data_IF_335097706417
#
_entry.id   IF_335097706417
#
_cell.length_a   1.000
_cell.length_b   1.000
_cell.length_c   1.000
_cell.angle_alpha   90.00
_cell.angle_beta   90.00
_cell.angle_gamma   90.00
#
_symmetry.space_group_name_H-M   'P 1'
#
loop_
_entity.id
_entity.type
_entity.pdbx_description
1 polymer ?
#
# COMPACT_ATOMS: atom_id res chain seq x y z
N UNK A 1 22.74 93.13 4.53
CA UNK A 1 22.13 92.82 4.22
C UNK A 1 22.12 91.76 3.62
N UNK A 2 21.37 90.83 3.35
CA UNK A 2 21.49 89.48 2.10
C UNK A 2 19.95 88.71 3.23
N UNK A 3 19.22 88.41 2.38
CA UNK A 3 18.06 87.50 2.79
C UNK A 3 18.31 86.20 2.52
N UNK A 4 17.59 85.28 3.46
CA UNK A 4 18.07 84.23 3.66
C UNK A 4 16.72 83.37 2.68
N UNK A 5 17.14 82.47 2.08
CA UNK A 5 15.73 81.69 1.34
C UNK A 5 15.71 80.76 1.91
N UNK A 6 14.46 80.36 2.58
CA UNK A 6 14.17 79.08 3.37
C UNK A 6 13.67 78.30 2.58
N UNK A 7 13.69 77.42 2.16
CA UNK A 7 13.66 76.41 0.94
C UNK A 7 12.77 75.28 1.67
N UNK A 8 11.00 75.57 1.33
CA UNK A 8 10.21 74.99 1.97
C UNK A 8 10.09 73.52 1.53
N UNK A 9 10.61 71.85 2.64
CA UNK A 9 10.56 70.89 2.25
C UNK A 9 8.86 70.45 2.24
N UNK A 10 8.66 70.27 1.00
CA UNK A 10 7.23 69.42 0.22
C UNK A 10 6.87 68.66 0.90
N UNK A 11 6.41 68.42 2.24
CA UNK A 11 5.84 66.83 2.66
C UNK A 11 5.22 66.21 1.35
N UNK A 12 6.14 65.37 0.49
CA UNK A 12 5.19 64.43 -0.49
C UNK A 12 4.20 63.38 0.53
N UNK A 13 3.49 63.37 1.20
CA UNK A 13 2.86 62.67 2.14
C UNK A 13 2.10 61.78 0.84
N UNK A 14 3.15 60.66 0.65
CA UNK A 14 2.43 59.41 0.30
C UNK A 14 0.77 59.00 1.04
N UNK A 15 -0.25 59.63 0.81
CA UNK A 15 -1.44 58.99 0.88
C UNK A 15 -1.96 57.60 0.71
N UNK A 16 -1.47 56.76 1.37
CA UNK A 16 -1.24 55.35 1.27
C UNK A 16 -2.98 55.05 1.00
N UNK A 17 -3.34 54.40 0.14
CA UNK A 17 -4.66 54.33 -0.59
C UNK A 17 -5.70 53.69 0.85
N UNK A 18 -7.11 54.03 1.05
CA UNK A 18 -7.68 53.82 2.57
C UNK A 18 -7.50 51.91 2.26
N UNK A 19 -7.73 51.51 3.60
CA UNK A 19 -7.17 50.08 3.15
C UNK A 19 -9.17 49.53 2.75
N UNK A 20 -9.34 48.50 2.12
CA UNK A 20 -10.78 48.36 1.78
C UNK A 20 -10.67 46.99 2.41
N UNK A 21 -12.03 46.02 2.71
CA UNK A 21 -12.44 44.61 2.65
C UNK A 21 -11.76 43.79 1.70
N UNK A 22 -11.60 44.54 0.41
CA UNK A 22 -11.45 43.30 -0.68
C UNK A 22 -9.90 43.44 -0.82
N UNK A 23 -9.13 44.39 -0.09
CA UNK A 23 -7.70 44.91 -0.28
C UNK A 23 -7.19 44.57 0.93
N UNK A 24 -7.97 44.04 1.76
CA UNK A 24 -7.21 43.08 2.96
C UNK A 24 -7.83 41.66 2.75
N UNK A 25 -8.71 41.33 2.18
CA UNK A 25 -9.11 40.09 1.91
C UNK A 25 -8.06 39.59 0.73
N UNK A 26 -7.67 40.31 -0.28
CA UNK A 26 -6.52 39.60 -1.07
C UNK A 26 -5.28 39.53 -0.54
N UNK A 27 -4.87 41.13 0.33
CA UNK A 27 -3.58 41.13 1.08
C UNK A 27 -3.24 39.34 2.08
N UNK A 28 -4.43 39.08 2.66
CA UNK A 28 -4.22 37.55 3.66
C UNK A 28 -4.89 36.46 2.74
N UNK A 29 -5.12 36.79 1.77
CA UNK A 29 -5.80 35.46 1.19
C UNK A 29 -7.08 34.99 1.80
N UNK A 30 -7.76 35.54 1.66
CA UNK A 30 -9.31 35.12 2.60
C UNK A 30 -10.09 35.84 1.86
N UNK A 31 -10.68 34.34 0.40
CA UNK A 31 -12.06 34.92 -0.31
C UNK A 31 -13.13 34.91 0.86
N UNK A 32 -13.79 35.39 0.10
CA UNK A 32 -15.42 35.35 0.48
C UNK A 32 -16.21 34.52 1.33
N UNK A 33 -16.13 33.35 0.41
CA UNK A 33 -16.82 32.40 1.37
C UNK A 33 -16.04 31.77 2.80
N UNK A 34 -14.85 31.91 2.64
CA UNK A 34 -13.86 31.71 4.17
C UNK A 34 -14.21 32.82 4.97
N UNK A 35 -15.01 34.13 4.70
CA UNK A 35 -15.42 34.59 5.58
C UNK A 35 -16.62 34.58 5.72
N UNK A 36 -17.40 34.30 5.00
CA UNK A 36 -18.72 33.52 5.27
C UNK A 36 -19.04 32.36 6.52
N UNK A 37 -17.93 31.85 6.20
CA UNK A 37 -17.64 30.57 6.58
C UNK A 37 -17.57 30.59 8.74
N UNK A 38 -16.47 31.58 8.40
CA UNK A 38 -16.07 32.10 9.80
C UNK A 38 -15.97 33.15 10.02
N UNK A 39 -16.60 33.31 10.75
CA UNK A 39 -17.54 35.06 11.24
C UNK A 39 -16.05 35.68 12.26
N UNK A 40 -15.16 35.32 12.72
CA UNK A 40 -13.83 35.55 13.41
C UNK A 40 -13.26 36.29 12.65
N UNK A 41 -12.85 35.46 11.49
CA UNK A 41 -11.93 36.37 10.70
C UNK A 41 -12.70 38.05 10.51
N UNK A 42 -14.01 37.58 10.01
CA UNK A 42 -14.92 39.26 9.54
C UNK A 42 -15.10 39.94 10.68
N UNK A 43 -14.93 39.35 12.18
CA UNK A 43 -14.91 40.71 12.76
C UNK A 43 -13.43 41.26 12.65
N UNK A 44 -12.37 40.36 12.52
CA UNK A 44 -10.72 40.91 12.75
C UNK A 44 -10.45 42.01 11.71
N UNK A 45 -11.21 41.37 10.42
CA UNK A 45 -11.07 41.90 9.56
C UNK A 45 -11.65 43.67 9.53
N UNK A 46 -12.66 43.60 9.93
CA UNK A 46 -14.42 44.82 10.30
C UNK A 46 -13.29 45.88 11.37
N UNK A 47 -12.69 45.33 12.50
CA UNK A 47 -12.17 45.92 13.36
C UNK A 47 -10.94 46.38 13.51
N UNK A 48 -9.79 45.83 11.87
CA UNK A 48 -9.18 46.92 11.18
C UNK A 48 -9.43 48.02 10.79
N UNK A 49 -10.29 48.22 10.21
CA UNK A 49 -11.19 49.26 9.34
C UNK A 49 -11.74 50.05 9.87
N UNK A 50 -12.21 49.73 11.16
CA UNK A 50 -12.91 50.21 11.78
C UNK A 50 -11.88 51.65 12.97
N UNK A 51 -10.82 50.60 13.03
CA UNK A 51 -9.14 51.22 13.67
C UNK A 51 -8.64 52.21 12.69
N UNK A 52 -8.86 52.20 11.37
CA UNK A 52 -8.24 53.05 10.39
C UNK A 52 -9.68 54.00 10.25
N UNK A 53 -10.48 54.32 10.10
CA UNK A 53 -11.98 55.27 10.46
C UNK A 53 -11.32 56.00 11.78
N UNK A 54 -10.60 55.50 12.61
CA UNK A 54 -10.12 56.31 14.10
C UNK A 54 -9.47 56.88 13.98
N UNK A 55 -8.03 57.01 12.53
CA UNK A 55 -7.44 57.74 11.96
C UNK A 55 -6.40 56.56 12.65
N UNK A 56 -6.27 55.44 13.17
CA UNK A 56 -5.20 54.60 14.15
C UNK A 56 -5.21 53.69 12.70
N UNK A 57 -4.60 53.91 11.69
CA UNK A 57 -3.79 52.49 10.58
C UNK A 57 -3.17 51.32 11.33
N UNK A 58 -3.25 50.41 11.78
CA UNK A 58 -2.54 48.82 11.78
C UNK A 58 -1.52 49.08 11.35
N UNK A 59 -0.49 48.87 11.07
CA UNK A 59 0.27 48.20 10.55
C UNK A 59 0.21 46.69 10.46
N UNK A 60 0.64 46.17 9.31
CA UNK A 60 1.02 44.61 8.38
C UNK A 60 0.82 43.45 9.97
N UNK A 61 1.68 44.12 10.46
CA UNK A 61 2.17 43.20 11.53
C UNK A 61 1.46 43.11 12.77
N UNK A 62 0.64 44.29 12.56
CA UNK A 62 -0.69 44.31 14.19
C UNK A 62 -1.66 43.94 13.34
N UNK A 63 -2.07 43.70 12.16
CA UNK A 63 -2.70 42.51 11.57
C UNK A 63 -3.08 41.30 11.33
N UNK A 64 -1.53 40.59 10.93
CA UNK A 64 -1.36 39.79 11.39
C UNK A 64 -1.17 38.85 12.88
N UNK A 65 -1.11 39.82 13.57
CA UNK A 65 -0.72 39.62 15.08
C UNK A 65 -2.30 39.00 15.30
N UNK A 66 -3.55 39.95 15.11
CA UNK A 66 -4.98 39.98 15.24
C UNK A 66 -5.56 38.29 14.72
N UNK A 67 -5.05 38.21 13.24
CA UNK A 67 -5.27 37.20 12.61
C UNK A 67 -4.77 35.87 13.32
N UNK A 68 -3.71 35.66 13.64
CA UNK A 68 -3.03 34.80 14.30
C UNK A 68 -3.92 34.26 15.71
N UNK A 69 -4.57 35.14 16.59
CA UNK A 69 -5.27 34.93 17.27
C UNK A 69 -6.46 34.18 16.99
N UNK A 70 -7.27 34.10 15.77
CA UNK A 70 -8.27 33.72 15.79
C UNK A 70 -8.09 32.16 15.51
N UNK A 71 -9.13 31.26 15.95
CA UNK A 71 -8.91 29.67 15.59
C UNK A 71 -8.21 29.38 13.82
N UNK A 72 -9.73 30.12 12.93
CA UNK A 72 -9.02 29.86 11.23
C UNK A 72 -7.44 30.06 11.37
N UNK A 73 -6.99 30.92 11.81
CA UNK A 73 -5.45 31.15 11.33
C UNK A 73 -4.23 29.92 12.37
N UNK A 74 -4.83 29.47 13.77
CA UNK A 74 -3.97 28.32 14.43
C UNK A 74 -4.01 27.36 13.39
N UNK A 75 -5.34 26.88 12.65
CA UNK A 75 -5.17 25.57 12.03
C UNK A 75 -4.63 25.78 10.83
N UNK A 76 -4.73 26.64 10.10
CA UNK A 76 -4.36 26.79 8.57
C UNK A 76 -2.38 27.12 8.58
N UNK A 77 -1.42 26.85 7.88
CA UNK A 77 -0.27 26.31 7.46
C UNK A 77 0.58 27.89 7.22
N UNK A 78 1.03 28.47 7.12
CA UNK A 78 1.75 29.94 6.52
C UNK A 78 1.99 29.76 5.14
N UNK A 79 2.57 28.36 4.86
CA UNK A 79 2.13 27.63 2.94
C UNK A 79 1.14 28.04 2.45
N UNK A 80 -0.48 27.20 3.20
CA UNK A 80 -1.56 27.36 2.85
C UNK A 80 -2.12 28.71 2.21
N UNK A 81 -1.61 30.13 3.56
CA UNK A 81 -2.13 30.89 3.38
C UNK A 81 -1.16 31.66 2.00
N UNK A 82 -0.11 31.41 1.64
CA UNK A 82 0.81 32.08 0.62
C UNK A 82 -0.08 31.06 -0.35
N UNK A 83 -0.15 30.27 -0.62
CA UNK A 83 -0.88 29.74 -1.88
C UNK A 83 -2.33 30.02 -1.89
N UNK A 84 -3.18 30.77 -1.17
CA UNK A 84 -4.47 31.61 -1.36
C UNK A 84 -4.04 32.50 -1.88
N UNK A 85 -3.30 33.38 -1.23
CA UNK A 85 -2.34 34.82 -1.77
C UNK A 85 -2.33 34.33 -3.28
N UNK A 86 -1.45 33.49 -3.69
CA UNK A 86 -0.82 33.46 -5.08
C UNK A 86 -1.88 33.15 -5.96
N UNK A 87 -3.16 32.61 -5.69
CA UNK A 87 -4.08 32.23 -5.86
C UNK A 87 -5.54 33.04 -6.49
N UNK A 88 -4.94 34.03 -5.92
CA UNK A 88 -5.51 35.04 -5.93
C UNK A 88 -5.39 36.45 -7.12
N UNK A 89 -3.59 36.28 -6.88
CA UNK A 89 -2.43 36.78 -7.53
C UNK A 89 -2.40 36.25 -8.75
N UNK A 90 -2.60 35.60 -9.25
CA UNK A 90 -2.25 34.59 -10.41
C UNK A 90 -3.34 34.90 -11.01
N UNK A 91 -3.70 34.70 -12.64
CA UNK A 91 -4.71 34.63 -13.41
C UNK A 91 -5.68 32.90 -13.01
N UNK A 92 -6.53 33.29 -12.89
CA UNK A 92 -7.12 31.78 -12.51
C UNK A 92 -7.09 30.84 -13.77
N UNK A 93 -7.18 30.91 -14.82
CA UNK A 93 -6.26 29.64 -16.22
C UNK A 93 -4.89 29.39 -15.36
N UNK A 94 -3.72 29.78 -14.96
CA UNK A 94 -2.90 29.43 -14.78
C UNK A 94 -2.38 28.37 -13.41
N UNK A 95 -3.53 28.65 -12.35
CA UNK A 95 -4.23 27.70 -11.64
C UNK A 95 -4.65 26.47 -11.18
N UNK A 96 -5.40 27.03 -12.76
CA UNK A 96 -6.44 25.49 -12.82
C UNK A 96 -5.50 24.56 -13.68
N UNK A 97 -4.10 24.86 -14.64
CA UNK A 97 -3.43 24.74 -15.52
C UNK A 97 -2.53 24.29 -14.51
N UNK A 98 -2.02 24.67 -13.42
CA UNK A 98 -1.51 23.96 -12.00
C UNK A 98 -1.77 22.58 -11.41
N UNK A 99 -2.99 22.82 -10.82
CA UNK A 99 -4.26 21.94 -10.05
C UNK A 99 -4.39 21.16 -11.22
N UNK A 100 -4.73 21.41 -12.51
CA UNK A 100 -5.28 19.97 -13.93
C UNK A 100 -3.77 19.24 -14.02
N UNK A 101 -2.59 19.32 -14.12
CA UNK A 101 -1.14 19.05 -14.52
C UNK A 101 -1.07 18.02 -12.86
N UNK A 102 -1.24 18.25 -11.82
CA UNK A 102 -0.63 17.77 -11.11
C UNK A 102 -2.22 16.71 -10.40
N UNK A 103 -3.23 16.66 -10.76
CA UNK A 103 -4.11 15.75 -10.88
C UNK A 103 -3.70 14.81 -11.69
N UNK A 104 -3.49 15.32 -12.86
CA UNK A 104 -3.30 13.81 -14.26
C UNK A 104 -2.61 12.89 -13.43
N UNK A 105 -1.12 13.24 -12.89
CA UNK A 105 -0.24 12.85 -11.95
C UNK A 105 -0.80 12.06 -11.23
N UNK A 106 -1.52 12.31 -10.42
CA UNK A 106 -2.24 11.95 -8.94
C UNK A 106 -2.71 10.70 -9.84
N UNK A 107 -3.94 11.07 -10.62
CA UNK A 107 -4.52 10.13 -11.45
C UNK A 107 -4.14 8.74 -11.58
N UNK A 108 -2.91 9.39 -12.76
CA UNK A 108 -1.71 7.34 -13.15
C UNK A 108 -1.40 7.01 -12.10
N UNK A 109 -0.80 8.05 -10.53
CA UNK A 109 -0.50 7.20 -9.73
C UNK A 109 -1.30 6.37 -9.09
N UNK A 110 -2.62 6.80 -8.96
CA UNK A 110 -3.80 5.97 -8.59
C UNK A 110 -4.40 4.54 -9.36
N UNK A 111 -3.88 4.86 -11.11
CA UNK A 111 -4.53 4.00 -11.56
C UNK A 111 -3.33 3.03 -11.78
N UNK A 112 -1.94 2.71 -11.58
CA UNK A 112 -0.67 2.28 -11.37
C UNK A 112 -0.45 0.98 -10.14
N UNK A 113 -1.74 2.33 -9.02
CA UNK A 113 -1.78 0.98 -7.85
C UNK A 113 -2.81 0.43 -7.79
N UNK A 114 -4.11 0.40 -8.91
CA UNK A 114 -4.83 -0.54 -9.08
C UNK A 114 -5.89 0.09 -8.55
N UNK A 115 -6.38 1.47 -8.60
CA UNK A 115 -7.14 2.48 -8.37
C UNK A 115 -7.63 2.98 -8.74
N UNK A 116 -8.86 3.61 -9.01
CA UNK A 116 -9.49 4.40 -10.09
C UNK A 116 -9.89 6.25 -9.10
N UNK A 117 -9.66 7.10 -9.40
CA UNK A 117 -10.44 8.19 -8.55
C UNK A 117 -11.09 9.02 -10.10
N UNK A 118 -11.83 9.96 -9.14
CA UNK A 118 -12.60 10.92 -10.49
C UNK A 118 -11.84 11.73 -10.39
N UNK A 119 -12.27 12.95 -11.48
CA UNK A 119 -11.34 14.33 -11.92
C UNK A 119 -11.54 14.90 -10.54
N UNK A 120 -12.72 15.38 -9.81
CA UNK A 120 -12.94 16.19 -9.05
C UNK A 120 -12.11 15.24 -7.28
N UNK A 121 -12.25 14.54 -7.09
CA UNK A 121 -11.39 13.58 -6.23
C UNK A 121 -9.73 14.21 -6.31
N UNK A 122 -9.03 13.49 -8.12
CA UNK A 122 -7.89 14.43 -8.38
C UNK A 122 -7.50 15.69 -8.13
N UNK A 123 -8.63 16.82 -8.50
CA UNK A 123 -8.44 17.58 -8.16
C UNK A 123 -8.00 18.26 -6.57
N UNK A 124 -9.36 17.98 -6.09
CA UNK A 124 -8.80 17.98 -4.75
C UNK A 124 -7.51 17.41 -3.99
N UNK A 125 -7.02 16.48 -4.43
CA UNK A 125 -5.94 15.82 -3.66
C UNK A 125 -4.30 16.65 -4.38
N UNK A 126 -5.00 17.52 -5.39
CA UNK A 126 -3.91 18.06 -6.08
C UNK A 126 -3.85 19.03 -5.43
N UNK A 127 -4.56 19.96 -5.21
CA UNK A 127 -4.95 21.33 -4.29
C UNK A 127 -4.60 21.20 -2.83
N UNK A 128 -4.72 19.92 -1.83
CA UNK A 128 -4.12 19.69 -1.11
C UNK A 128 -2.50 19.17 -1.10
N UNK A 129 -2.06 18.71 -1.64
CA UNK A 129 -0.69 18.79 -2.06
C UNK A 129 -0.12 19.88 -2.35
N UNK A 130 -0.65 20.88 -2.70
CA UNK A 130 -0.29 22.26 -3.24
C UNK A 130 -0.13 23.16 -2.14
N UNK A 131 -1.03 22.83 -1.25
CA UNK A 131 -1.25 23.56 0.15
C UNK A 131 -0.08 23.09 1.50
N UNK A 132 0.03 22.02 0.85
CA UNK A 132 0.99 20.97 1.75
C UNK A 132 0.49 20.58 3.32
N UNK A 133 -0.15 21.26 3.90
CA UNK A 133 -0.83 20.63 4.70
C UNK A 133 -2.44 21.08 5.26
N UNK A 134 -3.09 20.49 5.89
CA UNK A 134 -4.95 20.79 6.30
C UNK A 134 -4.88 20.61 7.75
N UNK A 135 -6.22 20.50 8.12
CA UNK A 135 -7.56 19.97 9.01
C UNK A 135 -7.92 18.80 8.19
N UNK A 136 -7.95 17.33 8.88
CA UNK A 136 -8.51 16.27 8.37
C UNK A 136 -10.54 16.16 8.75
N UNK A 137 -11.58 15.32 8.49
CA UNK A 137 -12.22 15.20 9.30
C UNK A 137 -12.54 15.13 10.79
N UNK A 138 -11.47 14.72 11.00
CA UNK A 138 -11.77 14.84 13.02
C UNK A 138 -10.88 15.85 13.31
N UNK A 139 -10.47 16.87 12.99
CA UNK A 139 -10.40 18.04 13.26
C UNK A 139 -8.01 18.28 13.60
N UNK A 140 -7.54 17.05 12.78
CA UNK A 140 -6.34 16.88 13.27
C UNK A 140 -5.82 17.43 12.11
N UNK A 141 -4.36 18.03 12.27
CA UNK A 141 -3.74 18.32 11.48
C UNK A 141 -2.84 17.41 10.52
N UNK A 142 -3.47 17.71 9.10
CA UNK A 142 -2.04 16.41 7.91
C UNK A 142 -1.38 17.26 7.34
N UNK A 143 -0.03 16.33 7.18
CA UNK A 143 0.80 16.64 6.14
C UNK A 143 0.83 16.00 4.59
N UNK A 144 0.50 17.14 3.78
CA UNK A 144 -0.37 16.44 2.53
C UNK A 144 0.69 16.18 1.47
N UNK A 145 2.26 15.43 1.86
CA UNK A 145 3.38 15.18 1.70
C UNK A 145 3.39 13.65 0.61
N UNK A 146 4.25 12.72 0.21
CA UNK A 146 4.43 11.74 -0.72
C UNK A 146 3.87 10.64 0.54
N UNK A 147 4.36 10.62 1.55
CA UNK A 147 3.75 9.55 2.30
C UNK A 147 1.88 9.53 2.59
N UNK A 148 1.65 10.70 3.27
CA UNK A 148 0.32 10.58 2.70
C UNK A 148 -0.58 10.63 1.63
N UNK A 149 0.38 10.83 0.25
CA UNK A 149 -0.47 10.40 -0.67
C UNK A 149 -0.41 8.87 -1.04
N UNK A 150 0.63 7.93 -0.60
CA UNK A 150 0.52 6.89 -0.74
C UNK A 150 -0.42 6.44 0.09
N UNK A 151 -0.06 6.72 1.14
CA UNK A 151 -1.11 6.13 2.74
C UNK A 151 -2.85 6.37 1.67
N UNK A 152 -2.92 7.83 1.11
CA UNK A 152 -4.33 7.44 0.47
C UNK A 152 -4.58 6.21 -0.85
N UNK A 153 -3.74 6.58 -1.68
CA UNK A 153 -3.62 5.55 -2.40
C UNK A 153 -3.94 4.00 -2.17
N UNK A 154 -3.48 3.25 -0.94
CA UNK A 154 -3.14 2.47 -0.73
C UNK A 154 -4.69 2.31 -0.09
N UNK A 155 -4.92 3.02 0.62
CA UNK A 155 -6.73 2.99 1.40
C UNK A 155 -7.57 3.40 0.47
N UNK A 156 -7.51 3.18 -1.31
CA UNK A 156 -8.40 3.68 -2.33
C UNK A 156 -8.51 2.50 -3.00
N UNK A 157 -7.81 1.29 -3.19
CA UNK A 157 -7.46 0.24 -3.39
C UNK A 157 -9.02 -0.70 -3.28
N UNK A 158 -9.16 -1.30 -3.85
CA UNK A 158 -10.47 -2.33 -4.01
C UNK A 158 -10.47 -3.78 -4.35
N UNK A 159 -10.17 -4.59 -2.82
CA UNK A 159 -10.05 -5.65 -2.83
C UNK A 159 -11.51 -6.44 -2.93
N UNK A 160 -12.52 -5.80 -2.87
CA UNK A 160 -13.45 -6.66 -3.31
C UNK A 160 -14.01 -6.94 -4.36
N UNK A 161 -13.22 -6.54 -5.72
CA UNK A 161 -13.03 -7.38 -6.93
C UNK A 161 -12.33 -8.19 -7.08
N UNK A 162 -12.78 -9.65 -7.68
CA UNK A 162 -11.85 -10.72 -8.05
C UNK A 162 -12.12 -11.09 -9.81
N UNK A 163 -11.18 -11.66 -9.77
CA UNK A 163 -11.38 -12.39 -11.18
C UNK A 163 -10.77 -13.71 -11.38
N UNK A 164 -11.04 -14.59 -12.55
CA UNK A 164 -10.81 -16.46 -12.42
C UNK A 164 -9.32 -15.77 -13.15
N UNK A 165 -8.21 -16.09 -13.48
CA UNK A 165 -6.85 -16.72 -14.22
C UNK A 165 -6.53 -17.99 -14.19
N UNK A 166 -6.42 -18.12 -15.11
CA UNK A 166 -6.23 -19.97 -15.30
C UNK A 166 -6.78 -20.95 -14.12
N UNK A 167 -8.32 -20.41 -14.02
CA UNK A 167 -8.58 -21.13 -12.85
C UNK A 167 -8.49 -20.78 -11.45
N UNK A 168 -7.54 -19.65 -10.96
CA UNK A 168 -7.29 -19.27 -9.82
C UNK A 168 -7.98 -18.05 -9.36
N UNK A 169 -8.66 -17.61 -8.57
CA UNK A 169 -9.27 -16.36 -8.12
C UNK A 169 -8.94 -15.73 -7.83
N UNK A 170 -8.83 -14.35 -8.15
CA UNK A 170 -7.17 -13.39 -7.28
C UNK A 170 -8.32 -12.09 -7.78
N UNK A 171 -7.12 -11.27 -6.93
CA UNK A 171 -7.94 -9.62 -6.43
C UNK A 171 -7.75 -9.24 -8.11
N UNK A 172 -9.24 -8.51 -8.95
CA UNK A 172 -9.21 -7.82 -9.73
C UNK A 172 -8.43 -6.57 -10.06
N UNK A 173 -6.96 -6.45 -10.07
CA UNK A 173 -6.22 -5.21 -10.48
C UNK A 173 -5.18 -5.45 -11.28
N UNK A 174 -5.11 -4.11 -12.19
CA UNK A 174 -4.71 -3.28 -13.52
C UNK A 174 -3.43 -3.40 -13.40
N UNK A 175 -2.98 -2.89 -14.42
CA UNK A 175 -1.51 -2.60 -14.36
C UNK A 175 -0.33 -2.71 -13.77
N UNK A 176 0.26 -1.85 -13.25
CA UNK A 176 1.54 -2.26 -12.22
C UNK A 176 1.53 -2.88 -10.69
N UNK A 177 -0.03 -2.45 -10.56
CA UNK A 177 -0.70 -3.63 -9.33
C UNK A 177 -1.18 -4.85 -9.51
N UNK A 178 -1.43 -4.94 -10.92
CA UNK A 178 -1.59 -6.52 -11.60
C UNK A 178 0.05 -7.09 -10.99
N UNK A 179 1.08 -6.42 -12.06
CA UNK A 179 2.55 -7.37 -12.06
C UNK A 179 2.60 -7.88 -9.94
N UNK A 180 2.51 -6.45 -9.24
CA UNK A 180 2.64 -6.63 -7.93
C UNK A 180 2.12 -7.54 -7.00
N UNK A 181 0.81 -8.11 -7.53
CA UNK A 181 -0.68 -8.97 -7.21
C UNK A 181 -0.40 -10.11 -7.54
N UNK A 182 0.33 -10.51 -8.59
CA UNK A 182 0.95 -11.68 -9.59
C UNK A 182 2.54 -12.24 -8.84
N UNK A 183 2.94 -11.04 -8.07
CA UNK A 183 4.40 -11.67 -7.31
C UNK A 183 4.42 -12.19 -6.01
N UNK A 184 3.20 -11.09 -5.57
CA UNK A 184 2.90 -11.93 -3.88
C UNK A 184 1.55 -13.34 -4.40
N UNK A 185 1.13 -13.31 -5.23
CA UNK A 185 0.92 -15.20 -5.52
C UNK A 185 1.40 -16.16 -5.63
N UNK A 186 2.83 -15.83 -6.29
CA UNK A 186 3.75 -16.61 -7.11
C UNK A 186 4.78 -16.79 -5.84
N UNK A 187 4.65 -15.72 -5.05
CA UNK A 187 5.91 -15.48 -3.56
C UNK A 187 4.97 -16.59 -2.49
N UNK A 188 3.77 -16.23 -2.36
CA UNK A 188 2.53 -17.52 -1.73
C UNK A 188 2.88 -18.54 -1.82
N UNK A 189 2.26 -19.30 -3.21
CA UNK A 189 3.00 -20.49 -3.72
C UNK A 189 4.59 -21.13 -3.41
N UNK A 190 5.11 -20.69 -3.94
CA UNK A 190 6.41 -20.74 -3.50
C UNK A 190 6.79 -21.40 -2.27
N UNK A 191 6.35 -20.94 -1.15
CA UNK A 191 5.76 -20.85 0.29
C UNK A 191 4.96 -22.08 0.78
N UNK A 192 4.15 -22.81 -0.34
CA UNK A 192 3.28 -23.96 -0.02
C UNK A 192 2.02 -22.90 0.63
N UNK A 193 1.60 -21.62 0.68
CA UNK A 193 0.62 -20.89 1.44
C UNK A 193 -0.60 -21.21 0.54
N UNK A 194 -1.85 -22.15 0.73
CA UNK A 194 -2.55 -21.61 -0.29
C UNK A 194 -3.37 -20.39 -0.28
N UNK A 195 -2.98 -20.17 -2.03
CA UNK A 195 -3.27 -18.77 -2.42
C UNK A 195 -5.01 -18.39 -2.17
N UNK A 196 -6.18 -19.33 -1.82
CA UNK A 196 -7.82 -18.97 -2.43
C UNK A 196 -7.80 -17.95 -1.37
N UNK A 197 -8.90 -17.52 -2.70
CA UNK A 197 -9.80 -16.28 -1.61
C UNK A 197 -10.77 -16.30 -0.09
N UNK A 198 -10.92 -17.92 0.02
CA UNK A 198 -11.27 -18.49 0.98
C UNK A 198 -10.71 -18.44 2.14
N UNK A 199 -9.01 -18.44 1.84
CA UNK A 199 -7.80 -18.51 3.04
C UNK A 199 -8.24 -17.63 3.43
N UNK A 200 -8.88 -17.03 4.95
CA UNK A 200 -8.48 -15.55 5.36
C UNK A 200 -7.08 -15.18 5.75
N UNK A 201 -5.73 -16.16 6.30
CA UNK A 201 -4.97 -16.21 6.78
C UNK A 201 -4.24 -15.37 5.50
N UNK A 202 -4.08 -16.18 4.14
CA UNK A 202 -3.44 -15.36 2.63
C UNK A 202 -3.93 -14.38 2.58
N UNK A 203 -5.53 -14.01 2.62
CA UNK A 203 -6.29 -12.76 2.13
C UNK A 203 -5.31 -11.34 2.77
N UNK A 204 -5.68 -11.87 4.05
CA UNK A 204 -5.27 -10.48 5.13
C UNK A 204 -3.56 -9.98 5.21
N UNK A 205 -2.82 -11.17 4.82
CA UNK A 205 -1.41 -11.18 4.47
C UNK A 205 -1.26 -10.42 3.31
N UNK A 206 -2.22 -11.03 1.91
CA UNK A 206 -1.64 -10.53 0.57
C UNK A 206 -2.26 -8.94 0.94
N UNK A 207 -3.35 -8.52 1.46
CA UNK A 207 -3.62 -7.08 1.52
C UNK A 207 -2.86 -6.24 2.57
N UNK A 208 -2.54 -6.81 3.49
CA UNK A 208 -1.46 -5.78 4.23
C UNK A 208 -0.08 -5.24 3.46
N UNK A 209 0.28 -6.97 2.95
CA UNK A 209 1.58 -6.55 2.06
C UNK A 209 1.38 -5.85 1.04
N UNK A 210 0.36 -5.76 0.02
CA UNK A 210 0.38 -5.16 -0.69
C UNK A 210 -0.17 -3.56 -0.47
N UNK A 211 -0.81 -3.26 0.36
CA UNK A 211 -0.84 -1.44 0.68
C UNK A 211 0.46 -1.21 1.51
N UNK A 212 1.27 -2.49 2.30
CA UNK A 212 2.31 -2.11 2.15
C UNK A 212 3.67 -1.44 1.71
N UNK A 213 3.81 -2.85 0.48
CA UNK A 213 4.64 -1.78 -0.87
C UNK A 213 3.81 -0.57 -1.52
N UNK A 214 2.20 -0.25 -1.72
CA UNK A 214 2.42 0.38 -2.27
C UNK A 214 2.52 1.83 -1.66
N UNK A 215 2.40 1.91 -0.30
CA UNK A 215 2.69 3.33 0.69
C UNK A 215 4.11 3.28 1.70
N UNK A 216 5.15 2.33 0.85
CA UNK A 216 6.11 1.70 1.47
C UNK A 216 6.71 1.58 2.63
N UNK A 217 5.65 1.51 3.64
CA UNK A 217 5.75 0.85 5.14
C UNK A 217 6.11 0.02 5.05
N UNK A 218 6.43 -1.32 4.01
CA UNK A 218 6.76 -2.51 4.49
C UNK A 218 7.85 -2.68 3.30
N UNK A 219 8.66 -2.98 3.39
CA UNK A 219 9.94 -3.63 2.74
C UNK A 219 9.92 -5.02 2.11
N UNK A 220 10.56 -5.17 1.28
CA UNK A 220 9.85 -6.75 0.35
C UNK A 220 10.05 -8.02 0.87
N UNK A 221 11.97 -7.55 1.77
CA UNK A 221 12.26 -8.57 2.67
C UNK A 221 11.16 -9.17 3.47
N UNK A 222 11.01 -8.10 4.04
CA UNK A 222 10.07 -8.24 5.47
C UNK A 222 8.72 -9.38 5.10
N UNK A 223 8.47 -8.81 3.46
CA UNK A 223 7.21 -10.07 3.19
C UNK A 223 7.78 -11.40 3.38
N UNK A 224 9.01 -11.55 2.81
CA UNK A 224 9.75 -13.18 2.88
C UNK A 224 9.58 -12.96 4.22
N UNK A 225 9.85 -12.62 5.82
CA UNK A 225 9.82 -13.18 6.80
C UNK A 225 8.32 -13.78 7.31
N UNK A 226 7.07 -13.13 7.00
CA UNK A 226 5.70 -13.47 7.23
C UNK A 226 5.90 -14.66 6.71
N UNK A 227 5.72 -14.92 5.66
CA UNK A 227 5.47 -15.97 4.66
C UNK A 227 6.27 -17.20 5.12
N UNK A 228 7.98 -16.74 5.26
CA UNK A 228 8.47 -18.24 5.76
C UNK A 228 8.05 -18.48 7.17
N UNK A 229 7.86 -17.78 8.17
CA UNK A 229 6.91 -18.09 9.71
C UNK A 229 5.58 -19.06 9.23
N UNK A 230 4.64 -18.51 8.19
CA UNK A 230 3.82 -18.92 7.77
C UNK A 230 4.12 -20.95 7.60
N UNK A 231 5.28 -20.90 6.39
CA UNK A 231 5.45 -21.77 6.28
C UNK A 231 5.96 -22.64 7.11
N UNK A 232 6.90 -22.24 7.97
CA UNK A 232 7.31 -23.09 9.11
C UNK A 232 6.32 -23.67 10.12
N UNK A 233 4.98 -22.90 9.82
CA UNK A 233 4.09 -23.23 11.10
C UNK A 233 3.16 -24.70 10.65
N UNK A 234 3.30 -24.96 9.12
CA UNK A 234 2.52 -25.61 8.41
C UNK A 234 3.78 -26.79 8.16
N UNK A 235 4.72 -26.68 8.12
CA UNK A 235 6.36 -27.60 7.68
C UNK A 235 6.79 -27.30 8.72
N UNK A 236 6.65 -27.71 9.98
CA UNK A 236 7.79 -27.48 10.96
C UNK A 236 8.86 -28.29 10.82
N UNK A 237 8.82 -29.65 9.82
CA UNK A 237 9.92 -30.44 9.58
C UNK A 237 11.03 -30.37 8.68
N UNK A 238 10.93 -28.48 8.20
CA UNK A 238 11.59 -27.99 7.26
C UNK A 238 11.79 -26.42 7.96
N UNK A 239 11.78 -26.27 8.86
CA UNK A 239 11.86 -25.19 9.37
C UNK A 239 12.98 -24.72 9.51
N UNK A 240 14.06 -25.62 9.58
CA UNK A 240 15.53 -25.37 9.52
C UNK A 240 15.82 -24.82 7.67
N UNK A 241 15.76 -25.10 6.86
CA UNK A 241 15.78 -25.31 5.76
C UNK A 241 14.82 -23.68 5.21
N UNK A 242 13.93 -23.03 5.73
CA UNK A 242 12.90 -22.62 5.31
C UNK A 242 13.43 -21.07 6.15
N UNK A 243 14.11 -21.06 7.36
CA UNK A 243 14.87 -19.86 7.79
C UNK A 243 16.12 -19.64 7.67
N UNK A 244 16.47 -20.03 6.59
CA UNK A 244 17.74 -19.91 5.72
C UNK A 244 17.30 -19.38 5.00
N UNK A 245 16.51 -19.36 3.86
CA UNK A 245 15.66 -17.69 2.76
C UNK A 245 15.44 -19.47 2.05
N UNK A 246 15.60 -20.93 2.30
CA UNK A 246 15.18 -21.63 0.84
C UNK A 246 13.54 -21.95 0.72
N UNK A 247 13.18 -21.62 -0.48
CA UNK A 247 11.75 -21.46 -0.12
C UNK A 247 11.19 -22.76 -0.08
N UNK A 248 10.02 -23.32 0.30
CA UNK A 248 9.11 -24.64 0.55
C UNK A 248 9.46 -25.39 -0.46
N UNK A 249 8.99 -24.86 -1.63
CA UNK A 249 9.18 -25.60 -3.15
C UNK A 249 10.51 -26.33 -3.42
N UNK A 250 11.56 -25.33 -3.07
CA UNK A 250 12.74 -26.21 -3.53
C UNK A 250 13.45 -26.82 -2.22
N UNK A 251 12.84 -26.42 -1.01
CA UNK A 251 13.09 -27.92 0.59
C UNK A 251 12.30 -28.87 0.32
N UNK A 252 11.15 -29.08 -0.10
CA UNK A 252 10.13 -30.20 -0.22
C UNK A 252 10.62 -31.02 -1.80
N UNK A 253 11.06 -30.00 -2.72
CA UNK A 253 11.34 -30.63 -4.08
C UNK A 253 12.27 -32.25 -4.01
N UNK A 254 12.85 -32.67 -3.12
CA UNK A 254 13.77 -34.18 -3.37
C UNK A 254 12.50 -34.87 -2.64
N UNK A 255 11.70 -34.83 -2.09
CA UNK A 255 10.95 -35.83 -1.49
C UNK A 255 9.71 -35.77 -2.43
N UNK A 256 8.93 -34.70 -2.78
CA UNK A 256 7.68 -34.65 -3.71
C UNK A 256 8.41 -35.46 -5.67
N UNK A 257 10.07 -35.03 -5.83
CA UNK A 257 9.92 -35.74 -6.47
C UNK A 257 10.32 -37.82 -6.27
N UNK A 258 10.66 -38.03 -5.02
CA UNK A 258 10.94 -39.36 -4.46
C UNK A 258 9.15 -39.92 -4.33
N UNK A 259 8.38 -39.13 -4.26
CA UNK A 259 6.97 -39.51 -4.15
C UNK A 259 6.30 -40.09 -5.46
N UNK A 260 6.48 -39.30 -6.42
CA UNK A 260 6.27 -38.70 -7.63
C UNK A 260 6.58 -39.77 -8.25
N UNK A 261 7.93 -40.38 -8.29
CA UNK A 261 8.81 -41.61 -9.09
C UNK A 261 8.21 -42.39 -8.93
N UNK A 262 7.99 -42.83 -7.25
CA UNK A 262 7.69 -44.18 -6.92
C UNK A 262 5.90 -44.29 -7.07
N UNK A 263 5.25 -42.77 -7.51
CA UNK A 263 3.83 -42.92 -7.68
C UNK A 263 3.50 -42.98 -8.88
N UNK A 264 4.73 -43.08 -9.69
CA UNK A 264 4.81 -42.34 -11.35
C UNK A 264 3.85 -41.40 -11.99
N UNK A 265 4.31 -40.44 -11.01
CA UNK A 265 3.22 -38.95 -10.92
C UNK A 265 3.99 -38.02 -12.04
N UNK A 266 3.79 -36.79 -12.51
CA UNK A 266 4.68 -35.66 -12.68
C UNK A 266 5.05 -35.13 -11.63
N UNK A 267 6.28 -34.86 -11.26
CA UNK A 267 6.51 -34.01 -9.60
C UNK A 267 6.15 -32.66 -9.67
N UNK A 268 6.12 -32.11 -10.69
CA UNK A 268 5.56 -30.84 -11.07
C UNK A 268 4.25 -30.76 -10.57
N UNK A 269 3.34 -31.38 -11.18
CA UNK A 269 1.92 -31.24 -10.47
C UNK A 269 1.93 -32.09 -8.98
N UNK A 270 2.56 -32.39 -8.60
CA UNK A 270 2.64 -33.08 -7.11
C UNK A 270 2.22 -32.13 -5.89
N UNK A 271 0.95 -32.41 -5.44
CA UNK A 271 0.93 -30.86 -4.18
C UNK A 271 1.52 -31.26 -3.14
N UNK A 272 2.10 -30.25 -2.47
CA UNK A 272 2.06 -30.16 -1.51
C UNK A 272 1.48 -30.37 0.02
N UNK A 273 0.22 -29.94 -0.41
CA UNK A 273 -0.82 -30.28 0.58
C UNK A 273 -1.14 -31.66 0.42
N UNK A 274 -0.94 -32.63 -0.65
CA UNK A 274 -1.01 -34.09 -0.37
C UNK A 274 -0.82 -34.33 1.19
N UNK A 275 -1.64 -35.37 1.57
CA UNK A 275 -1.50 -35.72 2.74
C UNK A 275 -0.28 -37.04 3.20
N UNK A 276 0.26 -37.55 1.51
CA UNK A 276 1.40 -38.03 1.67
C UNK A 276 2.56 -37.47 2.07
N UNK A 277 2.62 -36.23 0.57
CA UNK A 277 3.22 -35.39 1.36
C UNK A 277 3.90 -34.25 2.53
N UNK A 278 2.51 -34.39 3.37
CA UNK A 278 2.43 -33.55 4.41
C UNK A 278 2.85 -34.35 5.62
N UNK A 279 2.74 -35.94 5.60
CA UNK A 279 3.20 -37.00 5.96
C UNK A 279 4.84 -37.14 6.22
N UNK A 280 4.97 -36.92 5.15
CA UNK A 280 6.36 -37.39 4.83
C UNK A 280 7.65 -36.03 5.39
N UNK A 281 6.58 -35.06 4.82
CA UNK A 281 8.24 -33.24 5.14
C UNK A 281 7.65 -33.39 6.74
N UNK A 282 6.39 -33.79 7.27
CA UNK A 282 6.29 -33.12 8.99
C UNK A 282 6.55 -34.32 9.48
N UNK A 283 7.25 -35.74 9.19
CA UNK A 283 7.40 -36.51 10.52
C UNK A 283 8.01 -35.90 11.90
N UNK A 284 8.14 -37.05 12.62
CA UNK A 284 8.64 -36.72 13.90
C UNK A 284 9.46 -38.14 14.41
N UNK A 285 10.76 -37.85 14.93
CA UNK A 285 11.51 -38.44 15.23
C UNK A 285 11.41 -39.16 16.53
N UNK A 286 12.21 -39.70 17.16
CA UNK A 286 11.82 -40.43 18.22
C UNK A 286 11.97 -39.72 19.81
N UNK A 287 12.84 -38.51 19.26
CA UNK A 287 12.95 -37.35 20.69
C UNK A 287 11.32 -36.66 20.46
N UNK A 288 10.83 -36.51 19.07
CA UNK A 288 9.51 -35.79 19.23
C UNK A 288 9.90 -34.84 18.38
N UNK A 289 11.04 -34.21 17.92
CA UNK A 289 11.06 -33.04 17.12
C UNK A 289 10.95 -33.57 15.32
N UNK A 290 10.46 -32.51 14.88
CA UNK A 290 9.86 -32.56 13.62
C UNK A 290 10.69 -32.18 12.85
N UNK A 291 11.08 -33.66 11.45
CA UNK A 291 11.99 -33.28 11.01
C UNK A 291 11.10 -34.41 9.60
N UNK A 292 12.06 -33.99 8.03
CA UNK A 292 11.10 -34.52 7.11
C UNK A 292 11.57 -36.23 6.96
N UNK A 293 10.95 -37.47 6.38
CA UNK A 293 11.36 -38.67 6.56
C UNK A 293 12.84 -38.87 5.56
N UNK A 294 13.68 -39.62 6.10
CA UNK A 294 14.46 -39.96 4.95
C UNK A 294 13.86 -40.39 3.65
N UNK A 295 14.73 -40.03 2.53
CA UNK A 295 13.96 -39.97 1.18
C UNK A 295 13.79 -41.86 0.90
N UNK A 296 14.37 -42.45 1.71
CA UNK A 296 14.05 -44.32 1.61
C UNK A 296 12.92 -44.66 2.28
N UNK A 297 12.54 -43.72 3.20
CA UNK A 297 11.39 -44.17 4.12
C UNK A 297 10.25 -42.79 3.75
N UNK A 298 10.50 -42.63 2.86
CA UNK A 298 9.52 -41.14 2.30
C UNK A 298 9.58 -42.56 0.98
N UNK A 299 10.40 -43.10 -0.03
CA UNK A 299 9.90 -44.14 -1.05
C UNK A 299 9.11 -45.05 -0.41
N UNK A 300 9.65 -45.84 1.23
CA UNK A 300 8.47 -47.14 1.58
C UNK A 300 7.09 -46.52 1.95
N UNK A 301 6.47 -45.34 2.32
CA UNK A 301 5.74 -44.68 2.88
C UNK A 301 4.74 -44.47 1.45
N UNK A 302 5.42 -44.24 -0.20
CA UNK A 302 4.71 -43.95 -1.07
C UNK A 302 4.46 -45.08 -1.40
N UNK A 303 5.07 -46.41 -1.58
CA UNK A 303 4.56 -47.61 -1.45
C UNK A 303 3.56 -48.05 -0.70
N UNK A 304 3.31 -47.49 0.43
CA UNK A 304 2.12 -48.12 1.33
C UNK A 304 0.76 -46.73 0.75
N UNK A 305 0.83 -46.10 0.21
CA UNK A 305 -0.01 -45.22 -0.87
C UNK A 305 -0.87 -46.00 -1.24
N UNK A 306 -2.35 -45.96 -1.40
CA UNK A 306 -3.27 -46.50 -2.28
C UNK A 306 -3.00 -46.25 -3.67
N UNK A 307 -2.57 -45.71 -4.04
CA UNK A 307 -2.04 -44.72 -5.75
C UNK A 307 -0.94 -45.94 -5.88
N UNK A 308 0.02 -46.49 -5.44
CA UNK A 308 0.87 -47.23 -5.83
C UNK A 308 0.57 -48.25 -6.10
N UNK A 309 -0.49 -48.92 -5.89
CA UNK A 309 -1.26 -50.61 -6.42
C UNK A 309 -1.77 -50.41 -7.81
N UNK A 310 -2.19 -49.38 -8.29
CA UNK A 310 -2.19 -49.27 -9.69
C UNK A 310 -0.86 -48.62 -10.72
N UNK A 311 0.17 -48.35 -10.11
CA UNK A 311 1.62 -48.03 -10.85
C UNK A 311 2.36 -49.74 -11.57
N UNK A 312 2.68 -49.19 -12.63
CA UNK A 312 3.63 -49.93 -13.64
C UNK A 312 4.42 -50.97 -12.78
N UNK A 313 5.08 -50.47 -11.77
CA UNK A 313 6.32 -51.00 -11.01
C UNK A 313 5.29 -52.16 -9.86
N UNK A 314 4.19 -51.65 -9.46
CA UNK A 314 3.31 -52.65 -8.16
C UNK A 314 3.47 -53.65 -9.23
N UNK A 315 2.48 -53.61 -10.58
CA UNK A 315 1.92 -54.56 -11.47
C UNK A 315 2.95 -55.30 -11.54
N UNK A 316 4.07 -54.78 -12.01
CA UNK A 316 5.01 -55.92 -11.83
C UNK A 316 5.95 -56.79 -11.27
N UNK A 317 5.74 -56.38 -10.15
CA UNK A 317 6.27 -56.93 -8.76
C UNK A 317 5.43 -57.83 -7.85
N UNK A 318 3.97 -57.73 -8.02
CA UNK A 318 3.08 -58.53 -7.90
C UNK A 318 3.21 -59.82 -8.93
N UNK A 319 3.44 -59.64 -10.47
CA UNK A 319 3.87 -60.46 -11.44
C UNK A 319 4.98 -61.44 -11.04
N UNK A 320 5.60 -60.68 -10.61
CA UNK A 320 7.41 -61.39 -10.34
C UNK A 320 7.10 -62.51 -9.08
N UNK A 321 6.04 -61.96 -7.77
CA UNK A 321 6.23 -62.35 -6.74
C UNK A 321 4.90 -63.50 -7.25
N UNK A 322 3.86 -63.57 -7.98
CA UNK A 322 2.84 -64.59 -8.43
C UNK A 322 3.85 -65.69 -9.19
N UNK A 323 4.75 -65.37 -10.26
CA UNK A 323 5.73 -66.54 -11.11
C UNK A 323 6.61 -67.01 -10.24
N UNK A 324 7.04 -66.32 -8.80
CA UNK A 324 7.74 -67.16 -7.97
C UNK A 324 6.91 -68.56 -6.93
N UNK A 325 6.05 -68.04 -6.69
CA UNK A 325 5.07 -68.75 -5.75
C UNK A 325 4.67 -69.64 -6.74
N UNK A 326 4.18 -69.44 -8.37
CA UNK A 326 4.11 -70.35 -8.91
C UNK A 326 5.45 -71.78 -9.44
N UNK A 327 6.48 -70.95 -9.54
CA UNK A 327 7.39 -71.78 -9.65
C UNK A 327 7.71 -72.64 -8.32
N UNK A 328 7.71 -71.69 -7.26
CA UNK A 328 7.69 -72.76 -6.16
C UNK A 328 7.04 -73.75 -5.20
N UNK A 329 5.98 -73.83 -6.04
CA UNK A 329 4.75 -75.08 -5.99
C UNK A 329 4.50 -75.89 -7.43
N UNK A 330 5.75 -75.72 -8.58
CA UNK A 330 5.60 -76.66 -9.87
C UNK A 330 5.00 -76.15 -10.99
N UNK A 331 4.62 -74.96 -10.99
CA UNK A 331 3.44 -75.15 -11.65
C UNK A 331 3.83 -74.19 -13.19
N UNK A 332 5.27 -73.49 -12.86
CA UNK A 332 5.96 -72.87 -14.17
C UNK A 332 7.65 -73.89 -13.69
N UNK A 333 7.50 -74.36 -15.25
CA UNK A 333 8.82 -75.75 -15.74
C UNK A 333 9.87 -74.55 -16.03
#
# INVERSE_FOLDING_TARGET
MAEGDEAAVSDTGLTQDPLSMEKLKAQFGISGAILDENPELKEVLQKVLDLQEQGKTPTDENIVSMLNETNWFKNHSARWMQVQVDRQKKAPAIWDAQVKNIADRIKEQFLAAGADIDDATAAKYAEQTIYGSGMNADGVQEIYDDNWLNKTIASAIDFTKTKTVAGIEMYDLSGAAETTAQDLYELANNYGIDSSMTNTAFTSWFEKSFKGLINKTVAPEDIDDELINMAISKYPGLANQLSRGVTLRAAANPYLKTLADELELDPDTFDLNDNLAQQVLNSVDEQGNFKPMSLYDAKLAARKDERWKYTGQARQEYTDIGNTILRDFGFLG
#
